data_IF_075825019355
#
_entry.id   IF_075825019355
#
_cell.length_a   1.000
_cell.length_b   1.000
_cell.length_c   1.000
_cell.angle_alpha   90.00
_cell.angle_beta   90.00
_cell.angle_gamma   90.00
#
_symmetry.space_group_name_H-M   'P 1'
#
loop_
_entity.id
_entity.type
_entity.pdbx_description
1 polymer ?
#
# COMPACT_ATOMS: atom_id res chain seq x y z
N UNK A 1 20.36 16.70 -8.09
CA UNK A 1 20.04 15.21 -7.49
C UNK A 1 18.21 15.27 -6.98
N UNK A 2 17.70 14.11 -7.32
CA UNK A 2 16.17 14.20 -6.88
C UNK A 2 16.34 13.48 -5.59
N UNK A 3 15.97 13.78 -4.53
CA UNK A 3 15.69 13.62 -3.31
C UNK A 3 14.37 12.89 -3.12
N UNK A 4 13.72 12.41 -2.57
CA UNK A 4 12.55 11.21 -2.00
C UNK A 4 11.94 12.22 -0.62
N UNK A 5 11.21 13.22 -1.27
CA UNK A 5 10.15 13.93 -0.18
C UNK A 5 9.60 12.37 0.43
N UNK A 6 9.49 12.90 1.86
CA UNK A 6 8.52 12.16 2.76
C UNK A 6 6.86 12.82 1.85
N UNK A 7 6.61 11.63 1.74
CA UNK A 7 5.08 12.08 1.19
C UNK A 7 3.93 11.53 2.79
N UNK A 8 3.22 12.93 3.24
CA UNK A 8 2.34 12.92 4.45
C UNK A 8 1.60 11.48 4.38
N UNK A 9 1.29 11.07 4.96
CA UNK A 9 0.61 9.15 5.02
C UNK A 9 -0.41 9.34 6.38
N UNK A 10 -1.60 9.27 6.20
CA UNK A 10 -2.06 9.20 7.15
C UNK A 10 -1.70 7.42 8.06
N UNK A 11 -2.05 7.46 9.35
CA UNK A 11 -1.77 6.31 10.00
C UNK A 11 -2.61 4.92 8.88
N UNK A 12 -3.75 5.04 8.78
CA UNK A 12 -4.22 4.22 7.98
C UNK A 12 -3.99 3.98 6.76
N UNK A 13 -3.47 4.85 6.14
CA UNK A 13 -2.99 4.69 4.82
C UNK A 13 -1.22 3.75 4.54
N UNK A 14 -0.70 4.36 6.07
CA UNK A 14 0.64 3.79 6.04
C UNK A 14 0.35 2.24 6.42
N UNK A 15 -0.23 2.11 7.52
CA UNK A 15 -0.94 0.47 7.67
C UNK A 15 -1.02 -0.23 6.21
N UNK A 16 -2.03 0.27 5.84
CA UNK A 16 -2.52 -0.73 4.29
C UNK A 16 -1.39 -0.79 3.21
N UNK A 17 -0.54 0.63 3.23
CA UNK A 17 0.86 0.38 1.90
C UNK A 17 1.56 -0.80 2.81
N UNK A 18 1.98 -0.62 3.93
CA UNK A 18 2.80 -1.47 4.61
C UNK A 18 2.55 -2.91 4.53
N UNK A 19 1.25 -3.17 4.45
CA UNK A 19 0.56 -4.58 4.55
C UNK A 19 0.41 -4.89 3.26
N UNK A 20 0.55 -4.32 2.33
CA UNK A 20 0.54 -4.93 0.86
C UNK A 20 2.22 -5.14 0.38
N UNK A 21 2.51 -4.33 1.14
CA UNK A 21 4.51 -4.54 0.19
C UNK A 21 4.58 -5.52 1.33
N UNK A 22 4.50 -6.05 2.21
CA UNK A 22 4.94 -7.44 3.10
C UNK A 22 4.41 -8.42 2.52
N UNK A 23 3.11 -8.01 1.87
CA UNK A 23 2.02 -9.55 1.31
C UNK A 23 2.76 -9.72 -0.47
N UNK A 24 2.92 -8.72 -0.95
CA UNK A 24 3.48 -8.51 -2.19
C UNK A 24 2.27 -7.94 -2.81
N UNK A 25 1.32 -8.96 -2.95
CA UNK A 25 -0.01 -8.56 -3.51
C UNK A 25 -1.44 -8.90 -3.28
N UNK A 26 -2.47 -8.32 -2.44
CA UNK A 26 -3.52 -8.70 -1.52
C UNK A 26 -4.70 -7.85 -2.62
N UNK A 27 -5.89 -8.59 -1.75
CA UNK A 27 -6.96 -7.76 -2.27
C UNK A 27 -7.65 -6.98 -1.38
N UNK A 28 -8.88 -6.11 -1.54
CA UNK A 28 -9.47 -5.38 -0.30
C UNK A 28 -10.08 -6.18 0.61
N UNK A 29 -10.29 -7.58 0.15
CA UNK A 29 -11.00 -8.91 1.57
C UNK A 29 -9.97 -8.91 2.58
N UNK A 30 -8.37 -9.35 1.81
CA UNK A 30 -7.78 -9.73 2.30
C UNK A 30 -6.94 -8.38 3.69
N UNK A 31 -6.81 -7.58 3.14
CA UNK A 31 -6.13 -6.46 3.49
C UNK A 31 -7.38 -6.02 4.90
N UNK A 32 -8.62 -6.02 4.21
CA UNK A 32 -9.44 -6.19 5.72
C UNK A 32 -9.51 -6.35 7.07
N UNK A 33 -9.10 -8.46 6.43
CA UNK A 33 -8.91 -9.00 7.54
C UNK A 33 -7.71 -8.89 8.14
N UNK A 34 -6.76 -8.57 7.67
CA UNK A 34 -5.35 -9.02 8.06
C UNK A 34 -5.42 -7.06 9.22
N UNK A 35 -6.09 -5.82 8.70
CA UNK A 35 -5.95 -4.78 8.93
C UNK A 35 -7.02 -4.30 10.08
N UNK A 36 -7.89 -5.52 10.47
CA UNK A 36 -9.29 -5.02 11.40
C UNK A 36 -9.83 -4.14 10.61
N UNK A 37 -9.62 -3.57 9.30
CA UNK A 37 -10.62 -2.64 9.12
C UNK A 37 -11.91 -2.99 8.31
N UNK A 38 -12.67 -2.20 8.02
CA UNK A 38 -13.54 -2.67 6.75
C UNK A 38 -13.70 -2.44 5.58
N UNK A 39 -13.96 -2.93 5.00
CA UNK A 39 -13.70 -2.68 3.44
C UNK A 39 -13.84 -1.42 3.00
N UNK A 40 -15.10 -0.56 3.82
CA UNK A 40 -15.29 0.32 3.25
C UNK A 40 -13.82 1.42 3.91
N UNK A 41 -13.05 1.21 4.29
CA UNK A 41 -12.62 1.85 4.90
C UNK A 41 -11.14 1.68 4.26
N UNK A 42 -10.72 0.34 3.52
CA UNK A 42 -9.59 0.01 3.18
C UNK A 42 -9.93 0.52 1.64
N UNK A 43 -10.82 0.34 0.77
CA UNK A 43 -11.17 1.00 -0.09
C UNK A 43 -10.33 2.13 -0.02
N UNK A 44 -11.04 3.26 0.85
CA UNK A 44 -11.08 4.59 1.23
C UNK A 44 -9.53 4.80 1.06
N UNK A 45 -8.73 4.20 2.09
CA UNK A 45 -6.94 4.52 1.79
C UNK A 45 -6.65 3.74 0.50
N UNK A 46 -7.02 3.38 -0.47
CA UNK A 46 -6.35 2.38 -1.42
C UNK A 46 -6.66 3.47 -2.60
N UNK A 47 -7.46 4.33 -2.41
CA UNK A 47 -7.92 5.13 -3.40
C UNK A 47 -6.73 6.71 -2.88
N UNK A 48 -6.81 6.77 -1.48
CA UNK A 48 -6.04 7.70 -1.40
C UNK A 48 -4.39 7.45 -1.98
N UNK A 49 -3.78 6.20 -1.59
CA UNK A 49 -2.57 5.63 -2.12
C UNK A 49 -2.54 5.85 -3.69
N UNK A 50 -3.60 5.37 -4.44
CA UNK A 50 -3.75 5.28 -5.81
C UNK A 50 -3.27 6.88 -6.51
N UNK A 51 -3.71 7.66 -5.71
CA UNK A 51 -3.72 9.26 -6.08
C UNK A 51 -2.32 9.18 -5.70
N UNK A 52 -1.97 9.01 -4.70
CA UNK A 52 -0.36 9.61 -4.55
C UNK A 52 0.33 8.43 -5.34
N UNK A 53 -0.07 7.45 -6.17
CA UNK A 53 0.74 7.05 -7.11
C UNK A 53 1.93 5.84 -6.05
N UNK A 54 1.38 5.29 -5.05
CA UNK A 54 1.90 4.43 -4.53
C UNK A 54 1.68 3.26 -4.09
N UNK A 55 0.41 2.84 -4.94
CA UNK A 55 0.04 1.64 -5.38
C UNK A 55 -0.87 1.71 -6.69
N UNK A 56 -0.79 0.32 -7.11
CA UNK A 56 -1.59 -0.47 -8.41
C UNK A 56 -2.58 -0.81 -8.27
N UNK A 57 -3.52 -0.82 -8.87
CA UNK A 57 -4.89 -1.88 -8.74
C UNK A 57 -4.89 -2.63 -10.29
N UNK A 58 -5.56 -3.64 -9.94
CA UNK A 58 -6.04 -4.62 -11.31
C UNK A 58 -7.20 -5.05 -10.91
N UNK A 59 -7.60 -5.00 -12.20
CA UNK A 59 -8.96 -5.83 -11.67
C UNK A 59 -8.82 -7.13 -12.45
N UNK A 60 -9.37 -7.96 -11.69
CA UNK A 60 -9.10 -9.49 -12.81
C UNK A 60 -10.43 -10.10 -12.01
N UNK A 61 -11.22 -10.85 -13.17
CA UNK A 61 -12.46 -11.72 -12.92
C UNK A 61 -13.25 -11.32 -11.60
N UNK A 62 -13.53 -9.97 -11.44
CA UNK A 62 -14.39 -9.79 -10.58
C UNK A 62 -13.54 -9.13 -8.98
N UNK A 63 -12.47 -9.51 -9.07
CA UNK A 63 -11.16 -9.24 -7.66
C UNK A 63 -10.66 -7.71 -7.76
N UNK A 64 -10.42 -7.13 -7.27
CA UNK A 64 -9.43 -6.35 -7.16
C UNK A 64 -7.93 -6.65 -6.43
N UNK A 65 -7.34 -6.50 -7.29
CA UNK A 65 -6.10 -6.82 -6.72
C UNK A 65 -5.07 -5.73 -6.46
N UNK A 66 -4.40 -5.58 -5.42
CA UNK A 66 -3.44 -4.28 -5.32
C UNK A 66 -2.39 -4.79 -4.88
N UNK A 67 -0.98 -3.90 -5.35
CA UNK A 67 0.40 -4.35 -5.15
C UNK A 67 0.96 -2.61 -4.96
N UNK A 68 1.65 -2.63 -4.45
CA UNK A 68 2.71 -1.18 -4.34
C UNK A 68 3.56 -1.37 -5.35
N UNK A 69 3.28 0.26 -5.83
CA UNK A 69 4.41 0.95 -6.97
C UNK A 69 5.39 0.95 -6.51
N UNK A 70 6.59 0.66 -7.54
CA UNK A 70 7.67 0.95 -7.22
C UNK A 70 8.02 2.35 -6.39
N UNK A 71 7.26 3.37 -6.62
CA UNK A 71 7.36 4.73 -5.80
C UNK A 71 7.15 4.02 -4.21
N UNK A 72 5.61 3.13 -4.00
CA UNK A 72 5.60 3.07 -2.88
C UNK A 72 6.33 1.86 -1.98
N UNK A 73 7.20 0.60 -2.76
CA UNK A 73 7.77 0.03 -2.34
C UNK A 73 9.21 0.98 -1.71
N UNK A 74 9.60 2.14 -2.67
CA UNK A 74 10.66 3.05 -2.00
C UNK A 74 10.54 3.37 -0.77
N UNK A 75 9.44 4.36 -0.45
CA UNK A 75 8.54 5.21 0.35
C UNK A 75 8.95 4.21 1.84
N UNK A 76 8.23 2.81 1.61
CA UNK A 76 8.31 1.72 2.81
C UNK A 76 9.65 1.54 2.77
N UNK A 77 10.50 1.39 1.99
CA UNK A 77 12.33 1.30 2.72
C UNK A 77 12.10 2.58 3.22
N UNK A 78 12.63 3.90 2.95
CA UNK A 78 12.55 4.92 3.51
C UNK A 78 11.61 5.10 4.93
N UNK A 79 10.65 4.79 4.92
CA UNK A 79 9.97 4.66 6.47
C UNK A 79 10.49 3.53 7.55
N UNK A 80 10.46 2.61 6.95
CA UNK A 80 11.27 1.20 7.84
C UNK A 80 11.85 0.34 7.02
N UNK A 81 13.25 1.16 7.28
CA UNK A 81 14.12 0.23 6.61
C UNK A 81 14.61 -0.83 6.83
N UNK A 82 13.90 -1.28 8.26
CA UNK A 82 14.26 -2.74 8.65
C UNK A 82 13.10 -3.75 7.77
N UNK A 83 11.96 -3.16 7.33
CA UNK A 83 11.15 -4.25 6.25
C UNK A 83 11.56 -4.34 5.43
N UNK A 84 12.82 -3.58 4.93
CA UNK A 84 13.75 -3.49 3.34
C UNK A 84 13.85 -5.68 2.99
N UNK A 85 12.92 -5.76 1.98
CA UNK A 85 13.31 -6.90 1.60
C UNK A 85 14.63 -7.20 1.07
N UNK A 86 15.14 -8.11 1.20
CA UNK A 86 16.46 -8.51 0.97
C UNK A 86 16.77 -8.52 -0.44
N UNK A 87 16.07 -8.75 -1.10
CA UNK A 87 16.02 -8.91 -2.55
C UNK A 87 15.96 -7.45 -3.34
#
# INVERSE_FOLDING_TARGET
MKQIQPIALTNDEALVLQQITENGEDDVIGLSRGLSMSRSQVAKQLDRLRAKKLVTIKATCGDLWVRASKRGRQLVRYMWPEMAPAY
#
